data_IF_052790752863
#
_entry.id   IF_052790752863
#
_cell.length_a   1.000
_cell.length_b   1.000
_cell.length_c   1.000
_cell.angle_alpha   90.00
_cell.angle_beta   90.00
_cell.angle_gamma   90.00
#
_symmetry.space_group_name_H-M   'P 1'
#
loop_
_entity.id
_entity.type
_entity.pdbx_description
1 polymer ?
#
# COMPACT_ATOMS: atom_id res chain seq x y z
N UNK A 1 -6.19 -23.60 8.52
CA UNK A 1 -5.89 -22.73 8.73
C UNK A 1 -5.21 -22.69 10.53
N UNK A 2 -4.42 -22.30 10.81
CA UNK A 2 -4.05 -22.74 12.30
C UNK A 2 -4.61 -21.09 12.74
N UNK A 3 -5.59 -21.16 13.15
CA UNK A 3 -5.90 -19.75 14.33
C UNK A 3 -5.16 -20.40 16.05
N UNK A 4 -4.04 -19.34 15.86
CA UNK A 4 -3.18 -19.58 17.06
C UNK A 4 -3.40 -17.91 17.62
N UNK A 5 -4.61 -18.29 18.52
CA UNK A 5 -4.87 -17.28 19.78
C UNK A 5 -5.48 -16.22 19.21
N UNK A 6 -6.67 -15.66 18.90
CA UNK A 6 -7.90 -14.16 18.33
C UNK A 6 -7.02 -13.43 17.86
N UNK A 7 -6.06 -13.49 17.34
CA UNK A 7 -5.21 -12.17 16.78
C UNK A 7 -4.87 -12.44 15.03
N UNK A 8 -5.60 -11.88 14.15
CA UNK A 8 -4.94 -12.58 12.88
C UNK A 8 -3.43 -11.60 12.77
N UNK A 9 -2.76 -12.80 12.41
CA UNK A 9 -1.86 -12.73 11.96
C UNK A 9 -1.33 -13.07 11.01
N UNK A 10 -1.47 -12.51 9.39
CA UNK A 10 -1.15 -12.87 7.94
C UNK A 10 -1.22 -12.00 7.10
N UNK A 11 -0.97 -12.20 6.17
CA UNK A 11 -0.88 -11.15 5.15
C UNK A 11 -2.77 -11.08 4.19
N UNK A 12 -3.01 -9.93 4.35
CA UNK A 12 -4.19 -9.73 3.82
C UNK A 12 -4.36 -9.03 2.24
N UNK A 13 -4.62 -9.64 1.58
CA UNK A 13 -5.23 -8.74 0.18
C UNK A 13 -6.42 -8.38 0.24
N UNK A 14 -5.97 -6.74 -0.40
CA UNK A 14 -7.38 -6.15 -0.97
C UNK A 14 -7.36 -6.13 -2.77
N UNK A 15 -8.70 -6.04 -2.98
CA UNK A 15 -8.43 -5.82 -4.29
C UNK A 15 -9.25 -4.67 -5.01
N UNK A 16 -9.19 -4.00 -6.16
CA UNK A 16 -9.80 -2.69 -6.92
C UNK A 16 -11.18 -3.15 -7.02
N UNK A 17 -12.27 -2.70 -6.49
CA UNK A 17 -13.39 -2.71 -6.41
C UNK A 17 -13.67 -2.73 -8.19
N UNK A 18 -13.49 -1.68 -9.30
CA UNK A 18 -14.33 -1.86 -10.89
C UNK A 18 -13.45 -2.99 -11.07
N UNK A 19 -12.17 -3.65 -11.05
CA UNK A 19 -11.94 -4.94 -11.67
C UNK A 19 -11.56 -6.09 -11.18
N UNK A 20 -11.69 -6.32 -9.76
CA UNK A 20 -11.28 -7.16 -9.05
C UNK A 20 -9.61 -7.60 -9.32
N UNK A 21 -8.77 -6.38 -9.68
CA UNK A 21 -7.11 -6.88 -9.51
C UNK A 21 -6.83 -6.70 -8.12
N UNK A 22 -5.66 -6.91 -8.07
CA UNK A 22 -5.25 -6.68 -6.60
C UNK A 22 -4.48 -5.27 -6.39
N UNK A 23 -4.91 -4.70 -5.56
CA UNK A 23 -4.70 -3.24 -5.02
C UNK A 23 -3.69 -3.51 -3.75
N UNK A 24 -3.74 -4.18 -3.09
CA UNK A 24 -2.59 -4.11 -1.79
C UNK A 24 -2.21 -5.33 -1.03
N UNK A 25 -1.40 -5.76 -0.72
CA UNK A 25 -0.82 -6.95 0.22
C UNK A 25 0.00 -6.16 1.03
N UNK A 26 -0.53 -6.45 2.06
CA UNK A 26 0.24 -6.02 3.58
C UNK A 26 -0.49 -6.99 4.53
N UNK A 27 1.03 -7.22 5.24
CA UNK A 27 0.65 -8.03 6.74
C UNK A 27 0.45 -7.46 7.80
N UNK A 28 -0.70 -7.51 8.18
CA UNK A 28 -1.93 -7.28 9.51
C UNK A 28 -1.14 -8.24 10.35
N UNK A 29 -1.24 -7.22 12.09
CA UNK A 29 -0.77 -7.83 12.99
C UNK A 29 -1.67 -7.48 14.19
N UNK A 30 -2.91 -8.46 14.81
CA UNK A 30 -4.14 -7.56 15.58
C UNK A 30 -4.58 -6.65 15.00
N UNK A 31 -5.03 -7.16 13.88
CA UNK A 31 -6.02 -6.06 13.02
C UNK A 31 -5.33 -4.56 12.77
N UNK A 32 -4.46 -4.58 12.89
CA UNK A 32 -3.28 -3.21 12.56
C UNK A 32 -2.19 -3.66 11.33
N UNK A 33 -1.81 -2.64 10.40
CA UNK A 33 -1.01 -2.73 9.16
C UNK A 33 0.17 -2.53 9.75
N UNK A 34 0.80 -3.73 9.67
CA UNK A 34 2.01 -3.55 9.92
C UNK A 34 3.06 -4.61 9.44
N UNK A 35 4.29 -3.89 8.80
CA UNK A 35 5.41 -4.45 8.18
C UNK A 35 5.61 -3.96 6.89
N UNK A 36 5.76 -4.66 5.17
CA UNK A 36 5.76 -4.59 4.29
C UNK A 36 4.47 -4.72 3.61
N UNK A 37 4.25 -3.34 2.50
CA UNK A 37 3.31 -3.76 2.21
C UNK A 37 3.38 -2.95 0.58
N UNK A 38 2.91 -4.18 -0.09
CA UNK A 38 2.74 -3.62 -2.09
C UNK A 38 1.58 -3.43 -2.24
N UNK A 39 1.89 -2.19 -2.86
CA UNK A 39 0.79 -1.32 -3.73
C UNK A 39 0.69 -1.73 -5.32
N UNK A 40 -0.41 -1.95 -5.99
CA UNK A 40 -0.74 -2.21 -7.24
C UNK A 40 -1.16 -0.93 -8.06
N UNK A 41 -0.95 -0.75 -9.00
CA UNK A 41 -1.70 0.02 -9.85
C UNK A 41 -3.14 -0.88 -10.65
N UNK A 42 -4.05 -0.70 -10.76
CA UNK A 42 -5.34 -0.59 -11.27
C UNK A 42 -5.53 -1.79 -12.75
N UNK A 43 -4.19 -1.64 -13.29
CA UNK A 43 -4.11 -2.69 -13.98
C UNK A 43 -3.28 -3.69 -13.73
N UNK A 44 -2.94 -4.47 -11.96
CA UNK A 44 -2.18 -4.83 -11.28
C UNK A 44 -0.75 -4.73 -11.44
N UNK A 45 0.29 -3.59 -12.05
CA UNK A 45 1.13 -3.58 -11.77
C UNK A 45 1.78 -3.35 -10.73
N UNK A 46 3.24 -3.98 -10.14
CA UNK A 46 3.94 -3.42 -8.88
C UNK A 46 3.48 -1.71 -9.01
N UNK A 47 3.15 -0.91 -8.09
CA UNK A 47 3.25 0.35 -8.26
C UNK A 47 4.27 0.97 -6.87
N UNK A 48 4.18 0.71 -6.04
CA UNK A 48 5.44 0.77 -5.01
C UNK A 48 5.14 0.07 -3.27
N UNK A 49 6.61 -0.14 -3.24
CA UNK A 49 6.88 -1.06 -1.65
C UNK A 49 6.74 0.17 -0.42
N UNK A 50 5.65 -0.09 0.18
CA UNK A 50 5.75 0.63 1.70
C UNK A 50 6.38 -0.30 2.80
N UNK A 51 7.02 0.45 3.79
CA UNK A 51 6.66 -0.31 4.91
C UNK A 51 5.48 0.71 5.97
N UNK A 52 4.70 -0.09 6.94
CA UNK A 52 4.02 0.74 7.75
C UNK A 52 4.17 0.26 8.99
N UNK A 53 3.26 0.82 9.80
CA UNK A 53 3.57 0.38 11.48
C UNK A 53 2.49 1.68 12.07
N UNK A 54 2.08 0.91 12.72
CA UNK A 54 0.70 1.13 13.23
C UNK A 54 -0.80 2.08 12.82
N UNK A 55 -0.98 1.52 11.37
CA UNK A 55 -1.63 1.85 10.30
C UNK A 55 -0.75 3.34 9.60
N UNK A 56 0.31 3.38 9.90
CA UNK A 56 1.00 4.59 9.25
C UNK A 56 2.11 3.96 8.26
N UNK A 57 1.98 4.69 6.93
CA UNK A 57 3.15 4.58 6.25
C UNK A 57 4.18 5.24 7.07
N UNK A 58 5.42 4.90 7.27
CA UNK A 58 6.47 5.64 7.61
C UNK A 58 8.19 5.74 6.50
N UNK A 59 7.78 4.81 5.32
CA UNK A 59 8.83 4.77 4.17
C UNK A 59 7.99 4.20 3.53
N UNK A 60 8.54 4.51 1.67
CA UNK A 60 8.27 3.73 0.60
C UNK A 60 8.75 4.09 -0.05
N UNK A 61 9.10 3.03 -1.28
CA UNK A 61 9.21 3.30 -2.78
C UNK A 61 8.66 3.18 -3.83
N UNK A 62 8.64 3.80 -4.78
CA UNK A 62 8.08 3.34 -6.50
C UNK A 62 8.80 2.03 -7.14
N UNK A 63 7.74 1.52 -7.75
CA UNK A 63 8.64 0.54 -8.41
C UNK A 63 9.47 1.21 -9.70
N UNK A 64 9.87 2.30 -9.65
CA UNK A 64 10.64 2.60 -10.16
C UNK A 64 12.32 2.82 -9.46
N UNK A 65 12.00 2.69 -8.22
CA UNK A 65 13.19 2.88 -7.56
C UNK A 65 12.83 4.46 -6.60
N UNK A 66 12.11 5.33 -7.03
CA UNK A 66 12.08 6.49 -6.54
C UNK A 66 11.65 6.81 -5.32
N UNK A 67 12.60 6.51 -3.96
CA UNK A 67 11.84 7.15 -3.17
C UNK A 67 10.85 8.51 -2.02
N UNK A 68 9.68 7.88 -1.71
CA UNK A 68 8.76 8.61 -1.88
C UNK A 68 9.20 9.36 -0.23
N UNK A 69 8.93 10.78 -0.49
CA UNK A 69 9.38 11.60 0.40
C UNK A 69 8.36 11.48 2.17
N UNK A 70 8.95 12.00 3.22
CA UNK A 70 7.66 11.71 4.28
C UNK A 70 6.51 13.13 3.82
N UNK A 71 6.51 13.76 3.09
CA UNK A 71 5.04 14.79 2.65
C UNK A 71 4.34 13.90 1.83
N UNK A 72 4.71 13.16 0.94
CA UNK A 72 4.12 12.12 -0.02
C UNK A 72 3.48 11.25 0.94
N UNK A 73 3.49 10.35 2.03
CA UNK A 73 3.92 9.69 3.13
C UNK A 73 2.79 10.01 3.70
N UNK A 74 3.10 11.20 4.30
CA UNK A 74 1.94 12.17 5.25
C UNK A 74 0.60 12.75 4.36
N UNK A 75 0.58 12.75 3.13
CA UNK A 75 -0.33 12.93 2.71
C UNK A 75 -1.35 11.74 2.06
N UNK A 76 -0.44 10.49 2.24
CA UNK A 76 -1.28 9.44 1.61
C UNK A 76 -1.89 9.05 3.20
N UNK A 77 -1.08 8.99 4.28
CA UNK A 77 -1.91 8.52 5.52
C UNK A 77 -2.78 9.45 5.71
N UNK A 78 -3.38 10.57 4.89
CA UNK A 78 -4.48 11.22 5.36
C UNK A 78 -5.66 10.93 4.74
N UNK A 79 -5.95 10.02 3.95
CA UNK A 79 -6.79 9.13 3.36
C UNK A 79 -7.31 8.60 4.16
N UNK A 80 -8.58 7.73 4.35
CA UNK A 80 -9.29 6.79 5.11
C UNK A 80 -9.30 5.77 4.03
N UNK A 81 -9.48 5.88 2.73
CA UNK A 81 -9.36 5.00 1.84
C UNK A 81 -8.24 3.95 1.36
N UNK A 82 -7.20 3.18 0.87
CA UNK A 82 -6.60 2.55 0.37
C UNK A 82 -6.59 3.39 -0.86
N UNK A 83 -8.07 3.14 -1.63
CA UNK A 83 -7.90 2.87 -3.06
C UNK A 83 -7.60 5.00 -3.40
N UNK A 84 -7.88 5.72 -2.57
CA UNK A 84 -7.10 6.78 -3.00
C UNK A 84 -5.95 7.00 -2.76
N UNK A 85 -5.61 6.64 -1.38
CA UNK A 85 -3.99 6.71 -1.32
C UNK A 85 -2.58 5.87 -2.86
N UNK A 86 -3.59 5.03 -3.11
CA UNK A 86 -3.08 4.36 -3.93
C UNK A 86 -2.96 5.50 -5.74
N UNK A 87 -4.07 6.30 -5.64
CA UNK A 87 -4.25 6.81 -6.70
C UNK A 87 -3.34 8.38 -6.90
N UNK A 88 -3.07 8.26 -5.62
CA UNK A 88 -2.08 9.59 -5.44
C UNK A 88 -0.82 9.64 -5.70
N UNK A 89 -0.42 7.82 -4.79
CA UNK A 89 0.38 7.65 -4.94
C UNK A 89 1.05 7.21 -6.49
N UNK A 90 -0.06 6.46 -6.95
CA UNK A 90 -0.19 6.08 -9.04
C UNK A 90 0.53 7.76 -9.66
N UNK A 91 -0.18 9.06 -9.28
CA UNK A 91 0.16 10.17 -9.69
C UNK A 91 1.78 10.54 -9.57
N UNK A 92 2.17 10.14 -8.12
CA UNK A 92 3.71 10.48 -8.32
C UNK A 92 4.50 9.35 -8.07
N UNK A 93 4.08 8.33 -8.41
CA UNK A 93 5.37 7.14 -9.20
C UNK A 93 5.27 7.30 -10.54
N UNK A 94 4.16 7.44 -11.28
CA UNK A 94 4.11 7.38 -12.69
C UNK A 94 4.41 8.68 -13.31
N UNK A 95 3.84 9.88 -12.52
CA UNK A 95 3.93 10.76 -13.63
C UNK A 95 5.62 11.04 -13.86
N UNK A 96 6.46 10.39 -12.80
CA UNK A 96 8.35 10.58 -13.80
C UNK A 96 8.42 9.69 -14.84
N UNK A 97 7.17 9.29 -16.31
CA UNK A 97 7.52 8.79 -17.05
C UNK A 97 7.11 9.07 -17.84
N UNK A 98 7.04 10.40 -18.54
CA UNK A 98 6.08 11.11 -19.26
C UNK A 98 7.94 12.04 -19.76
N UNK A 99 8.99 11.24 -20.38
CA UNK A 99 9.78 12.43 -21.02
C UNK A 99 9.22 12.14 -22.82
#
# INVERSE_FOLDING_TARGET
MPYKNNKREGIEKWYHYENGNLALEASVLNDILHGDIKLYTKDGKLLALIKAENNKFISGKCSSDKALTSKDLEESNKYPYFESAINHLEVICIKSNSK
#
